data_IF_703117946279
#
_entry.id   IF_703117946279
#
_cell.length_a   1.000
_cell.length_b   1.000
_cell.length_c   1.000
_cell.angle_alpha   90.00
_cell.angle_beta   90.00
_cell.angle_gamma   90.00
#
_symmetry.space_group_name_H-M   'P 1'
#
loop_
_entity.id
_entity.type
_entity.pdbx_description
1 polymer ?
#
# COMPACT_ATOMS: atom_id res chain seq x y z
N UNK A 1 -23.55 -12.03 28.44
CA UNK A 1 -22.67 -11.34 27.96
C UNK A 1 -22.84 -9.83 28.10
N UNK A 2 -21.99 -8.81 27.98
CA UNK A 2 -22.16 -7.66 28.95
C UNK A 2 -22.72 -6.73 27.37
N UNK A 3 -23.71 -5.74 27.68
CA UNK A 3 -24.08 -5.06 26.04
C UNK A 3 -22.55 -4.07 26.34
N UNK A 4 -22.39 -3.54 27.10
CA UNK A 4 -21.34 -1.99 27.74
C UNK A 4 -20.40 -2.97 26.62
N UNK A 5 -19.54 -4.23 26.38
CA UNK A 5 -18.32 -4.97 25.89
C UNK A 5 -18.69 -5.14 24.45
N UNK A 6 -20.26 -5.37 24.00
CA UNK A 6 -20.54 -5.10 22.81
C UNK A 6 -20.36 -3.88 21.77
N UNK A 7 -20.83 -2.38 23.09
CA UNK A 7 -20.60 -1.02 22.49
C UNK A 7 -19.36 -0.66 22.63
N UNK A 8 -19.03 -0.92 23.44
CA UNK A 8 -16.87 -0.99 23.06
C UNK A 8 -16.70 -1.84 22.18
N UNK A 9 -16.70 -3.06 22.09
CA UNK A 9 -16.31 -4.01 20.76
C UNK A 9 -16.64 -3.73 19.50
N UNK A 10 -18.00 -2.67 19.44
CA UNK A 10 -18.88 -1.87 18.09
C UNK A 10 -17.97 -0.59 17.88
N UNK A 11 -17.81 0.36 18.96
CA UNK A 11 -16.75 1.46 19.39
C UNK A 11 -15.52 1.50 18.65
N UNK A 12 -14.86 0.40 19.05
CA UNK A 12 -13.57 -0.17 18.73
C UNK A 12 -13.51 -0.46 17.36
N UNK A 13 -14.48 -1.41 16.87
CA UNK A 13 -14.55 -1.54 15.41
C UNK A 13 -14.37 -0.57 14.76
N UNK A 14 -15.84 0.13 15.04
CA UNK A 14 -16.19 1.60 14.10
C UNK A 14 -14.82 2.20 13.89
N UNK A 15 -14.34 2.76 15.46
CA UNK A 15 -12.88 3.41 15.26
C UNK A 15 -11.76 2.99 14.72
N UNK A 16 -11.57 1.74 14.34
CA UNK A 16 -10.79 0.92 13.74
C UNK A 16 -11.14 0.84 12.55
N UNK A 17 -11.99 0.74 11.61
CA UNK A 17 -12.36 0.90 10.72
C UNK A 17 -12.40 2.55 9.49
N UNK A 18 -12.43 3.38 10.91
CA UNK A 18 -12.36 5.18 10.81
C UNK A 18 -10.71 5.27 10.02
N UNK A 19 -10.41 5.32 8.82
CA UNK A 19 -9.55 6.24 8.01
C UNK A 19 -9.65 5.44 6.69
N UNK A 20 -10.03 4.79 5.94
CA UNK A 20 -9.99 4.39 4.72
C UNK A 20 -10.72 4.84 3.86
N UNK A 21 -10.28 5.30 2.58
CA UNK A 21 -11.59 6.29 1.73
C UNK A 21 -12.45 5.03 1.05
N UNK A 22 -13.66 5.68 1.01
CA UNK A 22 -14.73 4.72 0.53
C UNK A 22 -13.98 3.93 -1.24
N UNK A 23 -13.45 5.17 -1.40
CA UNK A 23 -13.49 4.87 -3.41
C UNK A 23 -11.53 4.38 -3.62
N UNK A 24 -11.98 2.69 -4.56
CA UNK A 24 -11.64 1.76 -4.48
C UNK A 24 -9.91 2.39 -4.76
N UNK A 25 -10.07 2.94 -5.60
CA UNK A 25 -8.59 3.96 -6.26
C UNK A 25 -7.99 4.58 -5.56
N UNK A 26 -8.93 5.53 -4.41
CA UNK A 26 -8.02 5.91 -3.25
C UNK A 26 -7.45 5.40 -2.42
N UNK A 27 -8.09 4.22 -2.12
CA UNK A 27 -7.91 3.22 -1.06
C UNK A 27 -6.26 2.47 -1.93
N UNK A 28 -6.27 2.50 -3.25
CA UNK A 28 -5.01 2.17 -3.17
C UNK A 28 -3.72 2.96 -3.24
N UNK A 29 -4.22 4.14 -3.87
CA UNK A 29 -3.26 5.52 -3.39
C UNK A 29 -2.79 5.47 -1.91
N UNK A 30 -3.30 5.33 -0.88
CA UNK A 30 -2.89 5.29 0.22
C UNK A 30 -2.14 3.91 0.79
N UNK A 31 -2.47 2.83 0.01
CA UNK A 31 -1.59 1.16 0.16
C UNK A 31 -0.08 1.25 -0.49
N UNK A 32 -0.23 2.18 -1.52
CA UNK A 32 0.86 1.94 -2.25
C UNK A 32 1.55 3.18 -1.63
N UNK A 33 0.98 4.49 -1.14
CA UNK A 33 2.45 4.92 -0.04
C UNK A 33 3.01 4.43 1.18
N UNK A 34 1.93 3.48 2.00
CA UNK A 34 1.89 2.56 3.06
C UNK A 34 2.66 1.42 2.48
N UNK A 35 2.69 0.82 1.65
CA UNK A 35 3.58 -0.50 0.86
C UNK A 35 5.35 0.11 0.77
N UNK A 36 5.27 1.58 0.12
CA UNK A 36 6.61 2.15 0.15
C UNK A 36 7.14 2.33 0.64
N UNK A 37 6.36 3.13 2.09
CA UNK A 37 7.37 3.57 3.36
C UNK A 37 7.92 2.28 4.01
N UNK A 38 7.09 0.85 3.78
CA UNK A 38 7.33 -0.18 4.75
C UNK A 38 8.66 -0.76 4.14
N UNK A 39 8.57 -1.01 2.38
CA UNK A 39 9.26 -1.52 1.90
C UNK A 39 10.94 -0.81 1.94
N UNK A 40 11.18 0.32 2.27
CA UNK A 40 12.17 1.50 2.42
C UNK A 40 12.69 1.03 3.85
N UNK A 41 11.76 0.77 4.54
CA UNK A 41 12.21 0.42 6.11
C UNK A 41 12.69 -1.11 6.39
N UNK A 42 11.88 -1.98 5.40
CA UNK A 42 12.55 -2.94 5.32
C UNK A 42 13.40 -4.16 4.52
N UNK A 43 14.65 -2.32 4.07
CA UNK A 43 15.06 -2.75 3.19
C UNK A 43 15.05 -3.70 1.86
N UNK A 44 14.04 -3.66 1.73
CA UNK A 44 13.21 -4.58 0.18
C UNK A 44 13.39 -3.47 -1.21
N UNK A 45 14.00 -2.11 -0.69
CA UNK A 45 14.06 -1.19 -1.98
C UNK A 45 15.74 -0.49 -2.39
N UNK A 46 15.77 -0.84 -3.44
CA UNK A 46 16.91 -0.82 -4.14
C UNK A 46 17.63 0.64 -4.46
N UNK A 47 18.94 0.96 -4.27
CA UNK A 47 19.38 2.20 -4.71
C UNK A 47 19.10 3.45 -3.70
N UNK A 48 18.31 2.83 -2.47
CA UNK A 48 18.19 3.72 -1.34
C UNK A 48 18.40 3.11 -0.39
N UNK A 49 18.53 3.98 1.01
CA UNK A 49 19.30 3.44 2.07
C UNK A 49 18.16 2.95 2.71
N UNK A 50 18.04 2.19 3.32
CA UNK A 50 16.79 1.71 4.41
C UNK A 50 16.51 3.27 5.40
N UNK A 51 15.31 3.03 5.83
CA UNK A 51 14.88 4.52 6.37
C UNK A 51 14.84 3.64 7.61
N UNK A 52 15.15 4.65 8.66
CA UNK A 52 14.94 3.92 10.34
C UNK A 52 13.81 3.62 10.81
N UNK A 53 12.60 4.69 10.66
CA UNK A 53 11.50 5.15 11.15
C UNK A 53 10.84 5.36 9.95
N UNK A 54 9.70 4.77 9.11
CA UNK A 54 8.70 5.83 8.52
C UNK A 54 7.03 4.86 9.01
N UNK A 55 6.70 5.41 9.63
CA UNK A 55 5.44 5.15 10.24
C UNK A 55 4.49 4.71 8.73
N UNK A 56 3.09 4.48 8.46
CA UNK A 56 1.95 4.20 7.78
C UNK A 56 1.57 5.47 7.94
N UNK A 57 1.08 6.38 6.67
CA UNK A 57 0.37 7.62 6.64
C UNK A 57 -1.26 7.51 7.12
N UNK A 58 -2.21 7.83 7.28
CA UNK A 58 -3.80 7.94 7.55
C UNK A 58 -3.86 8.68 6.33
N UNK A 59 -5.15 7.68 6.14
CA UNK A 59 -6.06 9.01 5.40
C UNK A 59 -6.96 10.38 6.22
N UNK A 60 -6.35 11.56 5.48
CA UNK A 60 -7.48 12.97 5.94
C UNK A 60 -8.21 13.62 4.77
N UNK A 61 -9.49 13.51 5.43
CA UNK A 61 -10.69 13.87 4.25
C UNK A 61 -10.54 15.32 4.01
N UNK A 62 -9.77 16.56 4.55
CA UNK A 62 -10.40 18.00 4.32
C UNK A 62 -8.42 17.88 3.56
N UNK A 63 -7.70 16.79 4.03
CA UNK A 63 -6.42 16.63 2.39
C UNK A 63 -6.99 15.94 1.00
N UNK A 64 -7.75 15.26 1.47
CA UNK A 64 -8.78 14.99 0.24
C UNK A 64 -9.51 15.82 -0.88
N UNK A 65 -10.66 16.06 -0.11
CA UNK A 65 -11.51 17.47 -0.56
C UNK A 65 -10.55 18.65 -0.94
N UNK A 66 -9.27 18.98 -0.98
CA UNK A 66 -8.74 20.19 -1.67
C UNK A 66 -7.79 19.08 -2.52
N UNK A 67 -7.20 18.16 -2.88
CA UNK A 67 -6.85 17.04 -3.69
C UNK A 67 -7.96 16.98 -4.59
N UNK A 68 -8.93 16.80 -4.23
CA UNK A 68 -10.18 16.57 -5.44
C UNK A 68 -10.74 17.68 -6.04
N UNK A 69 -10.54 19.10 -5.64
CA UNK A 69 -10.91 20.51 -5.72
C UNK A 69 -10.07 20.59 -7.00
N UNK A 70 -8.79 20.20 -6.78
CA UNK A 70 -8.00 20.81 -7.86
C UNK A 70 -7.87 19.86 -8.95
N UNK A 71 -8.06 18.64 -8.50
CA UNK A 71 -7.84 17.32 -9.60
C UNK A 71 -8.82 17.72 -10.59
N UNK A 72 -10.15 18.37 -10.21
CA UNK A 72 -11.72 18.43 -11.06
C UNK A 72 -10.98 19.85 -12.00
N UNK A 73 -10.14 20.76 -12.11
CA UNK A 73 -9.26 21.93 -12.77
C UNK A 73 -8.94 21.20 -14.27
N UNK A 74 -8.46 20.00 -13.81
CA UNK A 74 -7.86 18.96 -15.42
C UNK A 74 -6.65 20.41 -16.01
N UNK A 75 -6.26 20.69 -14.79
CA UNK A 75 -4.60 21.16 -15.31
C UNK A 75 -3.75 20.79 -14.94
N UNK A 76 -2.28 20.79 -15.15
CA UNK A 76 -1.31 20.82 -14.65
C UNK A 76 -0.58 22.06 -13.64
N UNK A 77 -0.91 21.96 -13.06
CA UNK A 77 -0.61 23.24 -11.94
C UNK A 77 -0.52 23.36 -10.03
N UNK A 78 0.21 23.65 -9.48
CA UNK A 78 0.04 23.48 -7.71
C UNK A 78 -0.27 24.04 -7.61
N UNK A 79 -1.53 24.13 -6.83
CA UNK A 79 -2.44 25.73 -5.69
C UNK A 79 -1.69 25.50 -4.34
N UNK A 80 -2.30 26.51 -3.63
CA UNK A 80 -1.92 26.41 -2.58
C UNK A 80 -2.90 26.20 -1.24
N UNK A 81 -2.63 25.00 -0.35
CA UNK A 81 -3.55 24.36 0.22
C UNK A 81 -3.63 24.92 1.88
N UNK A 82 -4.34 25.95 1.89
CA UNK A 82 -4.83 26.27 3.19
C UNK A 82 -4.92 25.48 4.54
N UNK A 83 -5.03 25.03 5.18
CA UNK A 83 -5.42 24.18 6.31
C UNK A 83 -4.66 24.32 7.77
N UNK A 84 -4.60 25.52 8.03
CA UNK A 84 -3.63 26.06 9.22
C UNK A 84 -4.46 25.94 10.62
N UNK A 85 -5.71 24.91 10.74
CA UNK A 85 -5.78 23.99 12.20
C UNK A 85 -5.27 22.99 12.13
N UNK A 86 -4.87 22.43 11.17
CA UNK A 86 -4.21 21.02 11.45
C UNK A 86 -3.08 21.02 11.12
N UNK A 87 -2.15 21.82 9.96
CA UNK A 87 -1.17 21.48 9.42
C UNK A 87 -0.76 23.45 9.09
N UNK A 88 0.64 23.58 9.24
CA UNK A 88 1.53 24.90 8.98
C UNK A 88 1.71 24.58 7.43
N UNK A 89 2.11 23.64 6.73
CA UNK A 89 2.52 23.82 5.56
C UNK A 89 1.97 22.16 5.09
N UNK A 90 1.31 21.88 3.93
CA UNK A 90 0.69 21.14 2.98
C UNK A 90 1.49 20.82 1.99
N UNK A 91 1.95 19.64 1.70
CA UNK A 91 2.97 19.04 0.22
C UNK A 91 2.04 18.70 -0.56
N UNK A 92 2.28 18.83 -1.79
CA UNK A 92 1.07 18.40 -3.07
C UNK A 92 1.68 17.53 -3.86
N UNK A 93 1.45 15.97 -4.59
CA UNK A 93 2.26 15.19 -5.75
C UNK A 93 0.86 15.21 -6.67
N UNK A 94 0.86 16.18 -7.85
CA UNK A 94 0.47 16.11 -9.36
C UNK A 94 0.67 15.26 -9.72
N UNK A 95 -0.05 14.47 -10.85
CA UNK A 95 0.19 13.60 -11.97
C UNK A 95 -0.84 13.51 -13.02
N UNK A 96 -0.93 13.18 -13.88
CA UNK A 96 -1.37 12.86 -15.25
C UNK A 96 -1.06 11.53 -15.92
N UNK A 97 -2.16 10.59 -15.66
CA UNK A 97 -2.11 9.52 -16.37
C UNK A 97 -2.61 8.40 -16.74
N UNK A 98 -2.84 7.35 -17.37
CA UNK A 98 -4.43 6.53 -17.90
C UNK A 98 -4.91 5.80 -16.19
N UNK A 99 -3.70 5.83 -15.66
CA UNK A 99 -4.46 4.93 -14.03
C UNK A 99 -3.52 5.09 -12.88
N UNK A 100 -3.98 4.43 -11.82
CA UNK A 100 -3.36 5.38 -10.46
C UNK A 100 -2.35 4.87 -10.43
N UNK A 101 -2.15 3.33 -10.75
CA UNK A 101 -1.01 2.82 -10.50
C UNK A 101 0.19 3.54 -11.22
N UNK A 102 -0.21 3.95 -12.64
CA UNK A 102 1.09 4.26 -13.50
C UNK A 102 1.44 5.96 -12.78
N UNK A 103 0.37 6.75 -12.11
CA UNK A 103 0.48 8.47 -11.64
C UNK A 103 1.71 7.81 -10.35
N UNK A 104 1.26 6.78 -9.49
CA UNK A 104 2.03 6.24 -8.10
C UNK A 104 3.25 6.32 -8.30
N UNK A 105 3.60 5.45 -9.42
CA UNK A 105 5.26 4.86 -10.29
C UNK A 105 5.63 5.53 -10.75
N UNK A 106 5.39 6.25 -11.34
CA UNK A 106 5.84 8.03 -12.00
C UNK A 106 6.64 8.81 -10.49
N UNK A 107 5.50 9.36 -9.86
CA UNK A 107 6.15 9.49 -8.37
C UNK A 107 6.82 8.86 -7.74
N UNK A 108 6.83 7.51 -7.60
CA UNK A 108 7.73 6.65 -6.93
C UNK A 108 9.21 6.65 -7.72
N UNK A 109 9.00 6.33 -8.82
CA UNK A 109 10.46 6.05 -9.64
C UNK A 109 11.33 7.20 -9.98
N UNK A 110 11.01 8.40 -9.55
CA UNK A 110 11.91 9.07 -9.20
C UNK A 110 12.94 9.04 -8.51
N UNK A 111 13.00 7.97 -7.22
CA UNK A 111 14.12 7.44 -6.61
C UNK A 111 15.01 7.25 -7.51
N UNK A 112 15.04 6.77 -8.67
CA UNK A 112 16.04 6.33 -9.54
C UNK A 112 17.13 7.79 -9.82
N UNK A 113 16.70 8.89 -9.95
CA UNK A 113 17.20 10.55 -9.95
C UNK A 113 17.84 10.93 -8.57
N UNK A 114 17.44 10.36 -7.47
CA UNK A 114 17.59 10.97 -6.00
C UNK A 114 18.93 10.14 -5.29
N UNK A 115 19.60 10.88 -4.88
CA UNK A 115 20.74 10.68 -3.88
C UNK A 115 20.86 11.14 -2.71
N UNK A 116 20.27 10.22 -1.84
CA UNK A 116 20.28 10.36 -0.44
C UNK A 116 21.58 10.67 0.44
N UNK A 117 22.76 10.20 0.00
CA UNK A 117 23.25 10.67 0.63
C UNK A 117 24.43 12.18 -0.16
N UNK A 118 24.17 12.40 -1.10
CA UNK A 118 24.71 13.79 -1.58
C UNK A 118 23.25 14.61 -1.62
N UNK A 119 22.42 14.42 -1.19
CA UNK A 119 21.13 15.53 -0.91
C UNK A 119 21.13 15.53 -2.29
N UNK A 120 21.59 14.99 -3.86
CA UNK A 120 21.47 15.96 -4.75
C UNK A 120 20.33 14.88 -5.93
N UNK A 121 19.42 15.99 -6.72
CA UNK A 121 18.59 15.36 -7.44
C UNK A 121 19.21 15.55 -8.98
N UNK A 122 19.30 14.62 -10.01
CA UNK A 122 19.64 14.73 -11.13
C UNK A 122 18.29 15.07 -12.08
N UNK A 123 16.77 15.25 -11.87
CA UNK A 123 15.85 15.53 -12.79
C UNK A 123 14.88 16.01 -11.94
N UNK A 124 13.42 15.14 -11.60
CA UNK A 124 12.75 15.66 -10.48
C UNK A 124 12.56 14.53 -9.67
N UNK A 125 12.53 15.07 -8.02
CA UNK A 125 12.81 14.03 -7.02
C UNK A 125 11.69 14.34 -6.21
N UNK A 126 11.16 15.06 -5.64
CA UNK A 126 10.12 16.01 -5.37
C UNK A 126 8.85 15.62 -5.38
N UNK A 127 8.87 14.49 -5.81
CA UNK A 127 7.19 13.92 -5.55
C UNK A 127 7.61 12.32 -5.08
N UNK A 128 9.05 11.73 -5.20
CA UNK A 128 9.48 10.52 -4.20
C UNK A 128 9.99 11.22 -2.89
N UNK A 129 10.51 12.21 -2.81
CA UNK A 129 11.36 12.63 -1.71
C UNK A 129 9.70 13.10 -0.55
N UNK A 130 8.85 13.47 -1.20
CA UNK A 130 7.15 13.30 -0.33
C UNK A 130 6.77 12.73 0.17
N UNK A 131 6.71 11.35 -1.01
CA UNK A 131 6.29 10.01 -0.48
C UNK A 131 7.00 9.33 0.69
N UNK A 132 7.96 9.49 0.75
CA UNK A 132 9.08 9.08 1.77
C UNK A 132 9.52 9.81 3.18
N UNK A 133 8.74 11.59 3.26
CA UNK A 133 9.12 12.28 4.06
C UNK A 133 8.78 11.76 5.49
N UNK A 134 9.55 11.57 6.38
CA UNK A 134 9.50 10.70 7.80
C UNK A 134 8.71 11.82 8.36
N UNK A 135 8.31 13.12 8.45
CA UNK A 135 7.44 14.01 9.59
C UNK A 135 5.70 14.27 8.67
N UNK A 136 5.64 13.69 7.32
CA UNK A 136 4.33 13.42 7.04
C UNK A 136 3.76 12.37 7.81
N UNK A 137 2.71 12.19 8.21
CA UNK A 137 1.67 11.98 9.07
C UNK A 137 0.23 11.48 8.05
N UNK A 138 -0.65 12.58 7.35
CA UNK A 138 -1.44 12.32 7.07
C UNK A 138 -1.11 12.32 5.20
N UNK A 139 -2.47 11.64 5.11
CA UNK A 139 -2.29 12.00 3.28
C UNK A 139 -4.20 11.98 2.59
N UNK A 140 -4.55 12.65 1.86
CA UNK A 140 -5.81 12.86 1.55
C UNK A 140 -5.15 12.85 0.06
N UNK A 141 -6.03 12.41 -1.08
CA UNK A 141 -5.65 12.28 -2.70
C UNK A 141 -7.12 12.50 -3.15
N UNK A 142 -7.15 12.93 -4.46
CA UNK A 142 -8.50 13.42 -5.24
C UNK A 142 -7.98 12.98 -6.81
N UNK A 143 -9.27 12.42 -7.36
CA UNK A 143 -9.12 11.70 -8.91
C UNK A 143 -10.10 12.36 -9.46
N UNK A 144 -9.77 12.88 -10.80
CA UNK A 144 -10.61 13.50 -12.18
C UNK A 144 -10.37 12.41 -13.27
N UNK A 145 -11.60 12.13 -14.19
CA UNK A 145 -11.13 11.70 -15.33
C UNK A 145 -11.04 13.07 -16.21
N UNK A 146 -10.33 13.14 -16.83
CA UNK A 146 -9.97 14.33 -17.72
C UNK A 146 -9.84 13.77 -19.64
N UNK A 147 -10.62 12.89 -19.26
CA UNK A 147 -10.65 12.49 -20.55
C UNK A 147 -11.45 13.47 -21.70
N UNK A 148 -10.85 13.68 -22.92
CA UNK A 148 -11.40 14.82 -23.65
C UNK A 148 -11.32 16.01 -23.37
N UNK A 149 -10.77 16.26 -21.94
CA UNK A 149 -9.73 17.74 -21.80
C UNK A 149 -8.58 18.04 -22.59
N UNK A 150 -9.07 18.93 -23.93
CA UNK A 150 -7.75 19.17 -24.45
C UNK A 150 -6.24 19.69 -23.66
N UNK A 151 -6.96 20.48 -22.51
CA UNK A 151 -6.06 20.79 -21.69
C UNK A 151 -5.08 19.79 -20.49
N UNK A 152 -5.72 18.90 -20.77
CA UNK A 152 -4.82 17.87 -19.71
C UNK A 152 -5.49 16.60 -20.58
N UNK A 153 -4.17 16.20 -21.61
CA UNK A 153 -4.34 14.48 -22.28
C UNK A 153 -3.94 13.50 -21.72
N UNK A 154 -4.14 13.70 -20.70
CA UNK A 154 -3.24 12.36 -19.90
C UNK A 154 -4.03 11.39 -19.47
N UNK A 155 -5.58 11.61 -19.18
CA UNK A 155 -6.45 10.72 -18.94
C UNK A 155 -6.98 11.27 -17.67
N UNK A 156 -6.06 10.56 -16.48
CA UNK A 156 -6.56 10.91 -15.26
C UNK A 156 -5.98 12.25 -14.64
N UNK A 157 -6.11 12.70 -13.74
CA UNK A 157 -5.58 13.75 -13.45
C UNK A 157 -5.37 13.68 -11.80
N UNK A 158 -4.81 12.95 -11.22
CA UNK A 158 -4.44 12.56 -9.47
C UNK A 158 -3.46 13.87 -8.78
N UNK A 159 -4.20 13.94 -7.38
CA UNK A 159 -3.47 14.58 -6.49
C UNK A 159 -3.81 13.97 -5.17
N UNK A 160 -2.17 14.26 -5.08
CA UNK A 160 -2.43 13.90 -3.48
C UNK A 160 -1.57 15.07 -2.61
N UNK A 161 -2.33 15.31 -1.46
CA UNK A 161 -2.13 16.22 -0.74
C UNK A 161 -1.26 15.25 0.59
N UNK A 162 -0.66 16.39 1.71
CA UNK A 162 0.09 15.59 2.93
C UNK A 162 0.41 16.51 3.55
N UNK A 163 0.05 15.91 4.85
CA UNK A 163 0.07 16.82 6.46
C UNK A 163 0.78 16.04 7.30
N UNK A 164 1.83 16.82 8.41
CA UNK A 164 2.50 17.80 7.14
C UNK A 164 3.05 17.99 6.04
N UNK A 165 3.45 18.47 5.04
CA UNK A 165 4.47 19.24 3.94
C UNK A 165 5.54 18.24 4.35
N UNK A 166 6.13 17.75 2.83
CA UNK A 166 7.97 17.42 3.42
C UNK A 166 8.58 18.52 2.00
N UNK A 167 10.11 17.78 2.09
CA UNK A 167 10.77 18.27 1.05
C UNK A 167 11.09 20.27 1.86
N UNK A 168 11.58 20.07 2.60
CA UNK A 168 12.56 21.21 3.52
C UNK A 168 13.54 20.96 3.02
N UNK A 169 14.03 22.33 2.43
CA UNK A 169 15.26 22.20 1.62
C UNK A 169 16.37 22.15 2.20
N UNK A 170 17.36 21.62 2.36
CA UNK A 170 18.86 21.22 3.04
C UNK A 170 18.38 19.93 3.89
N UNK A 171 17.00 19.36 3.91
CA UNK A 171 16.99 18.20 4.41
C UNK A 171 16.64 16.62 4.42
N UNK A 172 17.11 16.06 4.70
CA UNK A 172 16.79 14.49 4.32
C UNK A 172 15.60 13.93 4.05
N UNK A 173 14.63 13.33 3.97
CA UNK A 173 13.87 12.99 3.65
C UNK A 173 13.40 12.31 4.86
N UNK A 174 14.33 11.55 5.47
CA UNK A 174 14.09 10.30 6.05
C UNK A 174 15.65 10.23 6.99
N UNK A 175 15.42 9.59 8.38
CA UNK A 175 16.74 9.06 8.98
C UNK A 175 17.06 8.19 8.58
N UNK A 176 18.50 7.63 8.04
CA UNK A 176 18.39 6.15 7.08
C UNK A 176 19.29 5.12 8.53
N UNK A 177 18.95 3.90 8.33
CA UNK A 177 19.46 3.12 9.17
C UNK A 177 20.82 2.48 7.90
N UNK A 178 21.82 1.13 8.70
CA UNK A 178 22.85 0.52 8.35
C UNK A 178 21.62 -0.49 7.37
N UNK A 179 22.33 -1.27 5.84
CA UNK A 179 21.97 -2.15 5.42
C UNK A 179 21.87 -3.48 6.64
N UNK A 180 22.99 -3.27 7.41
CA UNK A 180 23.31 -5.07 8.46
C UNK A 180 22.12 -4.67 9.68
N UNK A 181 21.03 -3.64 9.69
CA UNK A 181 20.34 -3.38 10.80
C UNK A 181 19.30 -4.39 10.33
N UNK A 182 19.38 -4.62 9.09
CA UNK A 182 17.98 -5.36 8.77
C UNK A 182 18.22 -6.87 8.72
N UNK A 183 19.30 -7.27 8.47
CA UNK A 183 19.81 -8.91 8.74
C UNK A 183 20.09 -9.22 10.55
N UNK A 184 19.98 -8.28 10.85
CA UNK A 184 19.91 -8.42 12.83
C UNK A 184 18.93 -8.95 14.00
N UNK A 185 17.94 -8.90 12.81
CA UNK A 185 16.82 -9.81 13.02
C UNK A 185 16.74 -10.66 12.77
N UNK A 186 18.06 -11.77 12.10
CA UNK A 186 17.52 -13.00 11.62
C UNK A 186 18.90 -14.13 12.43
N UNK A 187 19.36 -13.53 12.65
CA UNK A 187 20.82 -13.75 13.82
C UNK A 187 20.67 -13.35 15.21
N UNK A 188 19.85 -13.70 16.30
CA UNK A 188 19.54 -13.21 17.03
C UNK A 188 18.91 -14.87 17.84
N UNK A 189 19.69 -15.49 17.92
CA UNK A 189 19.91 -17.13 18.57
C UNK A 189 19.12 -17.19 19.69
N UNK A 190 18.03 -17.74 20.24
CA UNK A 190 17.19 -17.09 21.31
C UNK A 190 18.31 -17.22 22.77
N UNK A 191 18.06 -15.94 22.94
CA UNK A 191 19.07 -16.02 24.38
C UNK A 191 18.76 -17.33 25.11
N UNK A 192 19.55 -18.06 25.47
CA UNK A 192 19.45 -19.28 26.25
C UNK A 192 18.17 -18.73 27.44
N UNK A 193 16.86 -19.15 27.25
CA UNK A 193 16.06 -19.12 28.84
C UNK A 193 16.92 -19.59 29.73
N UNK A 194 17.10 -18.26 30.82
CA UNK A 194 17.62 -19.23 32.06
C UNK A 194 17.08 -20.65 32.60
N UNK A 195 17.76 -21.54 32.80
CA UNK A 195 17.27 -23.27 33.21
C UNK A 195 16.22 -22.88 34.08
N UNK A 196 14.96 -23.53 34.59
CA UNK A 196 13.87 -22.79 34.96
C UNK A 196 14.71 -23.21 36.64
N UNK A 197 15.01 -22.41 37.45
CA UNK A 197 15.26 -22.68 38.93
C UNK A 197 14.62 -24.27 39.06
N UNK A 198 15.11 -25.44 39.74
CA UNK A 198 14.39 -26.44 40.19
C UNK A 198 13.63 -26.07 41.53
N UNK A 199 12.20 -25.92 41.99
CA UNK A 199 11.51 -26.24 42.74
C UNK A 199 11.47 -27.14 43.44
N UNK A 200 12.25 -27.56 44.95
CA UNK A 200 11.95 -28.10 45.27
C UNK A 200 10.59 -29.32 45.14
N UNK A 201 10.67 -30.32 45.54
CA UNK A 201 9.74 -31.56 44.99
C UNK A 201 8.80 -31.20 46.43
N UNK A 202 7.58 -31.08 45.99
CA UNK A 202 6.14 -30.47 47.52
C UNK A 202 6.21 -31.79 48.01
N UNK A 203 6.00 -31.75 49.15
CA UNK A 203 6.21 -33.12 50.04
C UNK A 203 4.88 -33.33 49.80
N UNK A 204 4.46 -34.70 49.36
CA UNK A 204 2.91 -35.23 49.34
C UNK A 204 2.23 -35.73 50.25
N UNK A 205 1.46 -35.26 50.30
CA UNK A 205 0.08 -34.73 51.13
C UNK A 205 -0.54 -36.46 50.75
N UNK A 206 -1.14 -36.78 52.38
CA UNK A 206 -2.03 -37.84 52.55
C UNK A 206 -3.16 -38.37 51.03
N UNK A 207 -2.63 -39.44 50.77
CA UNK A 207 -3.90 -40.03 49.76
C UNK A 207 -5.44 -39.77 50.27
N UNK A 208 -6.26 -38.82 49.94
CA UNK A 208 -7.90 -39.46 50.48
C UNK A 208 -8.43 -40.88 50.18
N UNK A 209 -8.93 -41.28 51.14
CA UNK A 209 -9.91 -42.15 50.98
C UNK A 209 -10.75 -42.56 50.05
N UNK A 210 -10.97 -43.75 49.21
CA UNK A 210 -11.63 -44.25 47.77
C UNK A 210 -13.00 -43.71 48.24
N UNK A 211 -14.11 -42.94 47.55
CA UNK A 211 -15.55 -42.98 47.26
C UNK A 211 -16.18 -44.31 46.38
N UNK A 212 -17.01 -44.94 46.73
CA UNK A 212 -17.47 -46.49 46.30
C UNK A 212 -17.57 -45.80 44.70
N UNK A 213 -17.55 -46.80 43.57
CA UNK A 213 -17.18 -46.85 42.24
C UNK A 213 -19.13 -46.55 41.30
N UNK A 214 -18.84 -45.98 41.14
CA UNK A 214 -20.51 -45.82 39.90
C UNK A 214 -20.98 -46.99 39.51
N UNK A 215 -22.05 -47.58 39.47
CA UNK A 215 -22.41 -48.55 38.42
C UNK A 215 -22.38 -48.47 36.96
N UNK A 216 -21.67 -48.92 36.28
CA UNK A 216 -21.75 -49.60 35.18
C UNK A 216 -23.25 -48.66 34.30
N UNK A 217 -23.21 -47.73 33.23
CA UNK A 217 -24.42 -47.54 32.70
C UNK A 217 -24.17 -48.06 31.00
N UNK A 218 -25.08 -48.54 30.51
CA UNK A 218 -24.96 -49.30 29.09
C UNK A 218 -24.58 -48.32 28.22
N UNK A 219 -23.89 -49.20 27.25
CA UNK A 219 -22.96 -48.88 25.93
C UNK A 219 -24.19 -48.12 25.33
N UNK A 220 -24.25 -47.09 24.40
CA UNK A 220 -25.35 -46.86 23.29
C UNK A 220 -24.63 -47.41 22.32
N UNK A 221 -25.93 -47.98 21.61
CA UNK A 221 -25.42 -48.74 19.98
C UNK A 221 -24.57 -47.29 19.50
N UNK A 222 -23.96 -48.17 18.59
CA UNK A 222 -23.22 -47.63 17.31
C UNK A 222 -24.20 -46.74 16.37
N UNK A 223 -24.09 -45.91 15.87
CA UNK A 223 -25.11 -45.55 14.56
C UNK A 223 -24.44 -45.69 13.86
N UNK A 224 -24.86 -46.48 12.68
CA UNK A 224 -24.41 -46.48 11.17
C UNK A 224 -23.95 -45.01 10.19
N UNK A 225 -23.01 -45.40 10.04
CA UNK A 225 -22.34 -44.26 8.94
C UNK A 225 -23.52 -44.26 8.15
N UNK A 226 -23.25 -43.09 7.66
CA UNK A 226 -24.36 -42.42 6.37
C UNK A 226 -23.98 -42.98 4.66
N UNK A 227 -23.81 -43.81 3.96
CA UNK A 227 -23.33 -44.05 2.76
C UNK A 227 -22.83 -43.28 1.91
N UNK A 228 -21.64 -42.79 1.59
CA UNK A 228 -21.24 -41.70 0.59
C UNK A 228 -22.22 -42.01 -0.79
N UNK A 229 -23.18 -41.14 -1.30
CA UNK A 229 -23.26 -40.97 -2.95
C UNK A 229 -22.10 -40.52 -3.64
N UNK A 230 -22.03 -41.62 -4.89
CA UNK A 230 -21.56 -41.49 -5.78
C UNK A 230 -21.62 -39.29 -6.59
N UNK A 231 -21.10 -38.62 -6.24
CA UNK A 231 -21.24 -37.24 -6.84
C UNK A 231 -20.73 -37.46 -8.62
N UNK A 232 -21.54 -37.42 -9.81
CA UNK A 232 -21.43 -37.72 -10.93
C UNK A 232 -20.61 -36.52 -11.18
N UNK A 233 -19.33 -36.35 -11.69
CA UNK A 233 -18.75 -35.11 -11.93
C UNK A 233 -19.83 -34.74 -13.83
N UNK A 234 -20.42 -33.31 -13.79
CA UNK A 234 -20.22 -33.90 -15.08
C UNK A 234 -19.50 -33.41 -16.24
N UNK A 235 -19.46 -34.15 -17.61
CA UNK A 235 -18.41 -33.99 -18.27
C UNK A 235 -19.11 -33.20 -19.24
N UNK A 236 -18.15 -31.89 -19.13
CA UNK A 236 -17.72 -30.86 -20.06
C UNK A 236 -16.98 -30.70 -21.05
N UNK A 237 -16.71 -32.15 -21.23
CA UNK A 237 -15.87 -32.11 -22.97
C UNK A 237 -16.92 -32.06 -24.14
N UNK A 238 -18.08 -31.91 -24.20
CA UNK A 238 -18.79 -31.15 -25.70
C UNK A 238 -19.71 -30.33 -25.56
N UNK A 239 -18.97 -28.94 -25.68
CA UNK A 239 -19.81 -27.21 -25.60
C UNK A 239 -18.38 -26.55 -25.74
N UNK A 240 -16.96 -26.87 -25.93
CA UNK A 240 -16.53 -25.10 -26.56
C UNK A 240 -15.53 -25.13 -27.84
N UNK A 241 -15.94 -25.19 -28.83
CA UNK A 241 -15.62 -24.88 -30.16
C UNK A 241 -14.09 -23.76 -29.77
N UNK A 242 -13.03 -24.69 -30.47
CA UNK A 242 -11.51 -24.42 -30.22
C UNK A 242 -11.51 -22.96 -31.01
N UNK A 243 -10.65 -22.29 -30.43
CA UNK A 243 -10.40 -21.07 -31.42
C UNK A 243 -9.48 -21.10 -32.62
N UNK A 244 -9.92 -20.48 -33.79
CA UNK A 244 -8.99 -21.33 -34.52
C UNK A 244 -8.09 -20.09 -34.93
N UNK A 245 -6.78 -20.38 -34.73
CA UNK A 245 -5.77 -19.68 -34.90
C UNK A 245 -4.99 -19.71 -36.16
N UNK A 246 -4.85 -19.74 -37.50
CA UNK A 246 -4.63 -19.08 -38.63
C UNK A 246 -5.63 -18.42 -39.42
N UNK A 247 -5.97 -17.27 -38.84
CA UNK A 247 -6.45 -15.81 -39.90
C UNK A 247 -6.56 -14.39 -39.27
N UNK A 248 -4.90 -14.56 -38.63
CA UNK A 248 -4.72 -13.05 -38.47
C UNK A 248 -3.37 -12.84 -38.90
N UNK A 249 -3.36 -13.36 -39.99
CA UNK A 249 -2.37 -12.27 -41.26
C UNK A 249 -2.82 -11.97 -42.66
N UNK A 250 -3.56 -11.05 -42.75
CA UNK A 250 -3.63 -10.34 -44.27
C UNK A 250 -5.00 -9.18 -44.15
N UNK A 251 -4.63 -8.27 -43.67
CA UNK A 251 -4.64 -7.38 -43.88
C UNK A 251 -3.64 -6.14 -43.24
N UNK A 252 -3.54 -5.19 -43.94
CA UNK A 252 -2.37 -4.09 -43.75
C UNK A 252 -0.80 -4.26 -43.79
N UNK A 253 -0.68 -4.56 -45.05
CA UNK A 253 0.63 -4.32 -46.06
C UNK A 253 0.05 -2.59 -46.86
N UNK A 254 -0.16 -1.61 -46.55
CA UNK A 254 -0.50 -0.21 -47.34
C UNK A 254 0.22 0.52 -46.43
N UNK A 255 1.37 1.34 -47.30
CA UNK A 255 1.75 2.49 -46.92
C UNK A 255 3.41 2.47 -46.26
N UNK A 256 3.78 1.46 -46.71
CA UNK A 256 5.33 2.16 -47.00
C UNK A 256 5.40 3.54 -47.90
N UNK A 257 5.81 4.94 -47.59
CA UNK A 257 6.17 5.63 -48.21
C UNK A 257 7.35 6.66 -47.52
N UNK A 258 8.56 6.63 -48.28
CA UNK A 258 9.54 6.98 -47.12
C UNK A 258 9.50 8.56 -47.82
N UNK A 259 10.72 9.05 -46.73
CA UNK A 259 10.93 10.50 -46.69
C UNK A 259 10.28 11.93 -46.20
N UNK A 260 10.29 11.99 -45.60
CA UNK A 260 10.56 13.82 -44.94
C UNK A 260 11.33 13.86 -43.39
N UNK A 261 12.50 14.20 -43.38
CA UNK A 261 13.08 15.36 -43.18
C UNK A 261 13.48 14.80 -41.17
N UNK A 262 14.19 14.62 -40.66
CA UNK A 262 14.91 15.20 -40.03
C UNK A 262 14.92 16.32 -39.13
N UNK A 263 14.78 16.72 -38.04
CA UNK A 263 15.07 17.55 -37.38
C UNK A 263 14.02 17.49 -36.12
N UNK A 264 14.26 18.30 -34.62
CA UNK A 264 13.76 18.63 -33.71
C UNK A 264 12.71 17.73 -33.08
N UNK A 265 13.41 17.19 -32.02
CA UNK A 265 12.35 16.88 -30.22
C UNK A 265 13.38 17.35 -29.75
N UNK A 266 13.17 18.62 -29.31
CA UNK A 266 13.53 19.48 -27.98
C UNK A 266 13.31 19.21 -27.01
N UNK A 267 13.55 18.43 -26.23
CA UNK A 267 13.36 18.37 -24.51
C UNK A 267 12.31 19.62 -24.28
N UNK A 268 11.27 20.13 -24.11
CA UNK A 268 10.58 21.39 -23.36
C UNK A 268 10.37 21.05 -21.78
N UNK A 269 10.91 20.73 -21.04
CA UNK A 269 10.77 20.83 -19.81
C UNK A 269 10.32 22.47 -19.67
N UNK A 270 8.84 22.50 -18.85
CA UNK A 270 8.90 23.76 -18.37
C UNK A 270 8.71 23.76 -16.67
N UNK A 271 9.59 24.42 -15.96
CA UNK A 271 10.09 24.83 -14.93
C UNK A 271 9.39 26.40 -14.33
N UNK A 272 8.42 26.25 -13.37
CA UNK A 272 8.20 27.65 -13.27
C UNK A 272 8.73 27.75 -11.65
N UNK A 273 8.81 28.65 -11.38
CA UNK A 273 9.66 29.15 -10.61
C UNK A 273 8.60 29.23 -9.27
#
# INVERSE_FOLDING_TARGET
MNILLLLLLVYIKVNIVFSQPNDPQLRKLLQYHNDLRRNLTECKFEGQPPAKYLPDLKWDNELASKAKDLANECYFHHNDVNLPHKWEYVGQNIAGYQTVEQAFDAWKDEYKQYSYYSMSCYGVCGHYTQLVWQNTTHVGCGITNCTGNYGFPYGLSVVCNYGPGGNYEGRYPYEAKSQDECYAVTTRRPKPTRRPVTTKRPKTTRRPSTTKRPRTTRRPETTRRPGTIPTRKPDISKQIPKPNWPTLISSWSGFANSNMLQGIITKTCICIQ
#
